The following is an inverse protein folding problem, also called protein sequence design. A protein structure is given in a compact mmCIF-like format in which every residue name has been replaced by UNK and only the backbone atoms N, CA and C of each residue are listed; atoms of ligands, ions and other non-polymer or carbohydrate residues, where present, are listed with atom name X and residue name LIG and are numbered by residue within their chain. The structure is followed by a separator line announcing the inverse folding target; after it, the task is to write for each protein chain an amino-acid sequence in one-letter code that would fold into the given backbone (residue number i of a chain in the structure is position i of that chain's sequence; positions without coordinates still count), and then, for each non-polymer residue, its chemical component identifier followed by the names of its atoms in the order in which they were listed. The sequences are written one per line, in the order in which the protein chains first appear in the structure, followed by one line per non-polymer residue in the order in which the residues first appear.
data_IF_702542661281
#
_entry.id   IF_702542661281
#
_cell.length_a   1.000
_cell.length_b   1.000
_cell.length_c   1.000
_cell.angle_alpha   90.00
_cell.angle_beta   90.00
_cell.angle_gamma   90.00
#
_symmetry.space_group_name_H-M   'P 1'
#
loop_
_entity.id
_entity.type
_entity.pdbx_description
1 polymer ?
#
# COMPACT_ATOMS: atom_id res chain seq x y z
N UNK A 1 2.50 15.87 -26.58
CA UNK A 1 2.66 16.83 -25.44
C UNK A 1 3.72 16.20 -24.81
N UNK A 2 4.60 17.62 -23.96
CA UNK A 2 5.47 17.54 -23.12
C UNK A 2 5.31 18.26 -21.88
N UNK A 3 5.66 17.74 -20.60
CA UNK A 3 5.74 18.45 -19.69
C UNK A 3 6.83 18.39 -18.68
N UNK A 4 7.15 19.73 -18.50
CA UNK A 4 8.00 19.64 -17.22
C UNK A 4 7.33 20.38 -15.58
N UNK A 5 7.97 19.81 -15.13
CA UNK A 5 7.51 20.27 -13.45
C UNK A 5 8.63 20.41 -12.50
N UNK A 6 8.31 21.23 -11.56
CA UNK A 6 9.48 21.53 -10.50
C UNK A 6 8.62 21.74 -9.23
N UNK A 7 9.08 21.17 -8.70
CA UNK A 7 8.74 21.66 -6.88
C UNK A 7 10.06 21.76 -5.63
N UNK A 8 9.93 22.63 -5.12
CA UNK A 8 11.09 22.78 -3.73
C UNK A 8 10.34 22.70 -2.81
N UNK A 9 10.49 22.03 -1.89
CA UNK A 9 10.17 22.22 -0.54
C UNK A 9 11.08 21.95 0.58
N UNK A 10 10.62 23.05 1.22
CA UNK A 10 11.71 23.49 2.86
C UNK A 10 10.46 23.26 3.94
N UNK A 11 11.44 22.01 4.93
CA UNK A 11 10.59 21.60 6.40
C UNK A 11 10.99 21.83 7.23
N UNK A 12 9.99 22.26 8.16
CA UNK A 12 10.77 22.54 9.80
C UNK A 12 10.49 21.70 10.80
N UNK A 13 10.50 20.73 11.44
CA UNK A 13 10.12 20.15 12.40
C UNK A 13 10.84 20.31 13.64
N UNK A 14 9.79 20.60 15.09
CA UNK A 14 10.49 20.56 16.07
C UNK A 14 9.29 19.55 16.88
N UNK A 15 10.36 19.24 17.90
CA UNK A 15 9.00 18.39 19.34
C UNK A 15 10.10 18.58 20.61
N UNK A 16 9.37 17.79 21.23
CA UNK A 16 9.85 18.32 22.48
C UNK A 16 8.71 17.37 23.35
N UNK A 17 9.77 16.33 24.21
CA UNK A 17 9.76 15.42 24.75
C UNK A 17 10.13 15.16 25.65
N UNK A 18 8.98 14.22 26.98
CA UNK A 18 9.83 14.20 28.47
C UNK A 18 10.89 12.69 28.35
N UNK A 19 11.90 12.83 29.13
CA UNK A 19 12.40 11.27 29.17
C UNK A 19 12.36 11.44 30.69
N UNK A 20 11.24 10.49 31.07
CA UNK A 20 10.77 10.26 32.43
C UNK A 20 11.64 8.88 33.00
N UNK A 21 12.20 9.08 33.73
CA UNK A 21 12.91 8.22 34.55
C UNK A 21 12.80 7.41 35.97
N UNK A 22 12.16 6.35 36.09
CA UNK A 22 10.63 5.92 37.26
C UNK A 22 11.41 5.76 38.42
N UNK A 23 12.61 5.48 38.24
CA UNK A 23 13.35 5.20 39.64
C UNK A 23 13.70 6.11 40.48
N UNK A 24 14.26 7.35 39.46
CA UNK A 24 15.05 8.34 40.48
C UNK A 24 13.11 10.07 40.22
N UNK A 25 11.93 9.29 39.45
CA UNK A 25 10.85 9.87 39.44
C UNK A 25 11.26 11.74 39.02
N UNK A 26 12.31 11.50 38.13
CA UNK A 26 12.95 13.03 37.03
C UNK A 26 12.41 13.15 35.71
N UNK A 27 12.23 13.99 35.27
CA UNK A 27 11.13 14.24 34.15
C UNK A 27 12.29 15.43 33.13
N UNK A 28 13.26 15.13 32.53
CA UNK A 28 13.99 15.44 31.62
C UNK A 28 13.34 16.05 30.45
N UNK A 29 13.57 17.08 29.73
CA UNK A 29 12.57 18.03 28.82
C UNK A 29 13.76 17.86 27.45
N UNK A 30 13.56 16.82 26.56
CA UNK A 30 14.46 16.71 25.29
C UNK A 30 13.65 17.37 24.47
N UNK A 31 14.03 18.34 23.58
CA UNK A 31 13.84 19.24 22.67
C UNK A 31 14.83 18.57 21.49
N UNK A 32 14.18 18.46 20.32
CA UNK A 32 14.82 18.19 18.84
C UNK A 32 14.25 19.14 17.88
N UNK A 33 14.73 19.49 17.06
CA UNK A 33 14.78 20.13 15.84
C UNK A 33 15.50 19.55 14.84
N UNK A 34 14.60 19.24 13.39
CA UNK A 34 14.76 19.02 12.28
C UNK A 34 14.24 20.09 10.96
N UNK A 35 15.44 20.29 9.98
CA UNK A 35 15.59 21.41 8.45
C UNK A 35 15.64 20.39 7.63
N UNK A 36 14.91 20.55 6.61
CA UNK A 36 15.68 20.55 5.33
C UNK A 36 15.01 20.81 3.89
N UNK A 37 15.46 21.04 3.13
CA UNK A 37 15.16 21.46 1.42
C UNK A 37 15.36 20.21 0.78
N UNK A 38 13.84 20.13 -0.07
CA UNK A 38 14.20 19.03 -1.47
C UNK A 38 13.37 19.42 -2.64
N UNK A 39 14.06 19.16 -3.61
CA UNK A 39 14.13 19.42 -4.93
C UNK A 39 13.17 18.52 -5.46
N UNK A 40 12.03 18.44 -6.43
CA UNK A 40 11.22 17.30 -6.71
C UNK A 40 10.64 18.22 -8.22
N UNK A 41 12.33 17.65 -9.43
CA UNK A 41 11.56 17.93 -10.68
C UNK A 41 10.69 16.30 -11.25
N UNK A 42 9.63 16.68 -12.51
CA UNK A 42 9.33 16.05 -12.96
C UNK A 42 9.28 16.56 -14.26
N UNK A 43 9.09 15.20 -15.17
CA UNK A 43 9.05 15.45 -16.64
C UNK A 43 7.72 14.27 -16.96
N UNK A 44 6.88 14.48 -18.46
CA UNK A 44 5.56 13.81 -18.63
C UNK A 44 5.78 13.96 -20.00
N UNK A 45 5.57 13.12 -20.83
CA UNK A 45 5.67 12.78 -22.21
C UNK A 45 4.24 12.14 -22.58
N UNK A 46 3.50 12.95 -23.27
CA UNK A 46 2.22 12.10 -24.02
C UNK A 46 2.17 12.12 -25.64
N UNK A 47 2.41 10.98 -26.51
CA UNK A 47 2.17 10.94 -27.49
C UNK A 47 1.27 10.29 -28.06
N UNK A 48 0.04 10.70 -29.12
CA UNK A 48 -0.68 9.77 -29.63
C UNK A 48 -0.42 9.50 -31.34
N UNK A 49 -0.25 8.59 -31.46
CA UNK A 49 -0.12 7.95 -32.84
C UNK A 49 -1.19 8.04 -33.99
N UNK A 50 -1.03 7.93 -34.91
CA UNK A 50 -2.28 8.24 -36.53
C UNK A 50 -3.29 6.54 -35.79
N UNK A 51 -2.99 6.13 -35.11
CA UNK A 51 -3.47 4.47 -34.84
C UNK A 51 -4.21 4.71 -34.07
N UNK A 52 -4.34 6.05 -33.16
CA UNK A 52 -5.56 5.76 -31.92
C UNK A 52 -4.53 5.19 -30.70
N UNK A 53 -3.44 4.70 -30.55
CA UNK A 53 -2.76 4.31 -29.99
C UNK A 53 -1.82 5.45 -28.79
N UNK A 54 -2.19 6.00 -27.60
CA UNK A 54 -1.30 6.66 -26.64
C UNK A 54 -0.38 6.32 -25.96
N UNK A 55 1.06 6.76 -26.34
CA UNK A 55 1.86 6.31 -25.45
C UNK A 55 2.42 7.76 -24.52
N UNK A 56 2.36 7.22 -22.94
CA UNK A 56 2.61 8.17 -21.65
C UNK A 56 3.73 7.35 -21.17
N UNK A 57 5.00 8.64 -21.21
CA UNK A 57 6.10 8.30 -20.20
C UNK A 57 6.21 9.37 -19.17
N UNK A 58 6.39 9.19 -17.70
CA UNK A 58 6.72 9.83 -16.72
C UNK A 58 8.12 9.25 -15.72
N UNK A 59 8.69 10.99 -16.10
CA UNK A 59 9.55 10.89 -14.32
C UNK A 59 9.00 11.52 -13.70
N UNK A 60 9.06 11.40 -12.17
CA UNK A 60 8.45 11.71 -11.17
C UNK A 60 9.27 11.66 -9.88
N UNK A 61 9.38 12.94 -8.66
CA UNK A 61 10.09 12.69 -7.63
C UNK A 61 9.07 12.70 -6.42
N UNK A 62 9.20 11.86 -5.42
CA UNK A 62 8.42 12.17 -4.62
C UNK A 62 9.20 11.51 -2.92
N UNK A 63 8.33 11.92 -2.04
CA UNK A 63 8.52 11.99 -0.43
C UNK A 63 7.38 11.14 -0.08
N UNK A 64 8.18 10.40 1.51
CA UNK A 64 7.37 9.80 2.60
C UNK A 64 8.33 10.50 3.55
N UNK A 65 7.08 11.53 4.50
CA UNK A 65 7.35 11.70 5.51
C UNK A 65 7.63 10.94 6.69
N UNK A 66 8.33 10.72 7.31
CA UNK A 66 8.41 10.21 9.24
C UNK A 66 7.21 10.36 9.57
N UNK A 67 6.48 9.26 10.15
CA UNK A 67 5.24 9.34 11.06
C UNK A 67 5.80 10.70 11.83
N UNK A 68 4.88 11.67 12.56
CA UNK A 68 4.90 12.63 13.76
C UNK A 68 5.52 11.86 15.12
N UNK A 69 4.85 10.36 15.24
CA UNK A 69 5.37 9.42 16.43
C UNK A 69 6.63 8.78 16.83
N UNK A 70 7.18 8.76 15.20
CA UNK A 70 8.53 8.56 14.78
C UNK A 70 9.30 9.37 15.16
N UNK A 71 9.16 10.15 14.87
CA UNK A 71 10.18 11.67 15.34
C UNK A 71 10.16 12.16 16.67
N UNK A 72 9.24 12.18 17.59
CA UNK A 72 9.04 12.31 19.05
C UNK A 72 10.15 11.74 19.18
N UNK A 73 11.23 12.09 20.34
CA UNK A 73 12.33 11.38 21.25
C UNK A 73 11.35 10.51 22.76
N UNK A 74 10.41 10.24 22.69
CA UNK A 74 9.61 9.76 23.34
C UNK A 74 10.65 8.41 23.99
N UNK A 75 10.70 7.80 25.26
CA UNK A 75 10.98 6.75 25.71
C UNK A 75 10.42 5.90 26.56
N UNK A 76 9.87 4.49 26.23
CA UNK A 76 9.02 3.76 27.04
C UNK A 76 9.83 2.41 27.36
N UNK A 77 9.96 2.11 28.77
CA UNK A 77 10.52 1.08 28.95
C UNK A 77 9.60 -0.17 29.50
N UNK A 78 9.24 -1.04 28.80
CA UNK A 78 8.35 -2.41 29.02
C UNK A 78 9.55 -3.57 29.83
N UNK A 79 8.72 -3.91 30.59
CA UNK A 79 9.51 -5.20 31.26
C UNK A 79 10.65 -5.07 31.89
N UNK A 80 10.95 -3.93 33.41
CA UNK A 80 11.96 -3.30 33.48
C UNK A 80 12.65 -4.69 34.96
N UNK A 81 11.42 -5.67 35.27
CA UNK A 81 11.42 -6.31 36.32
C UNK A 81 11.96 -7.36 36.39
N UNK A 82 12.04 -7.78 34.91
CA UNK A 82 12.72 -9.08 34.29
C UNK A 82 14.54 -9.21 34.17
N UNK A 83 14.99 -8.08 34.01
CA UNK A 83 16.70 -7.35 33.77
C UNK A 83 16.33 -7.82 32.40
N UNK A 84 15.60 -7.58 31.22
CA UNK A 84 15.78 -8.01 29.78
C UNK A 84 14.56 -7.63 29.00
N UNK A 85 13.95 -6.25 29.39
CA UNK A 85 12.83 -5.82 28.94
C UNK A 85 12.97 -5.25 27.48
N UNK A 86 11.88 -4.72 26.84
CA UNK A 86 12.11 -3.81 25.87
C UNK A 86 12.13 -2.51 25.82
N UNK A 87 12.60 -1.46 25.12
CA UNK A 87 12.40 -0.34 25.17
C UNK A 87 12.02 0.38 24.08
N UNK A 88 11.13 1.23 23.75
CA UNK A 88 10.55 1.67 22.83
C UNK A 88 11.12 2.94 21.99
N UNK A 89 12.13 3.59 21.35
CA UNK A 89 12.49 5.02 21.06
C UNK A 89 11.92 5.33 20.25
N UNK A 90 11.78 6.77 20.14
CA UNK A 90 11.93 7.93 18.73
C UNK A 90 12.90 7.51 17.72
N UNK A 91 12.93 8.84 17.31
CA UNK A 91 13.80 8.62 15.99
C UNK A 91 13.61 10.25 15.93
N UNK A 92 13.96 11.53 16.07
CA UNK A 92 14.22 12.87 15.44
C UNK A 92 15.34 12.60 14.06
N UNK A 93 16.06 12.07 14.09
CA UNK A 93 17.29 11.62 13.26
C UNK A 93 16.51 10.96 11.95
N UNK A 94 15.12 10.47 11.97
CA UNK A 94 14.81 9.77 10.68
C UNK A 94 14.67 11.12 9.48
N UNK A 95 15.51 10.42 8.37
CA UNK A 95 15.34 11.09 7.32
C UNK A 95 14.16 10.68 6.41
N UNK A 96 13.26 11.81 5.71
CA UNK A 96 12.43 11.08 4.53
C UNK A 96 12.57 10.42 3.10
N UNK A 97 11.86 9.04 3.71
CA UNK A 97 12.04 8.00 1.77
C UNK A 97 12.34 9.00 0.89
N UNK A 98 12.45 9.28 -0.04
CA UNK A 98 12.50 9.92 -1.02
C UNK A 98 12.24 8.70 -2.42
N UNK A 99 11.59 9.09 -3.56
CA UNK A 99 11.73 8.46 -4.28
C UNK A 99 11.76 9.05 -5.79
N UNK A 100 12.46 8.29 -6.54
CA UNK A 100 12.33 8.44 -8.20
C UNK A 100 11.48 7.57 -8.70
N UNK A 101 10.97 7.93 -9.74
CA UNK A 101 9.81 6.56 -10.10
C UNK A 101 9.97 6.74 -11.66
N UNK A 102 9.93 6.42 -12.14
CA UNK A 102 9.58 5.85 -14.21
C UNK A 102 8.40 4.99 -14.52
N UNK A 103 7.65 5.21 -15.03
CA UNK A 103 6.56 5.08 -16.01
C UNK A 103 6.57 5.19 -17.33
N UNK A 104 5.93 3.80 -17.83
CA UNK A 104 6.10 3.75 -19.42
C UNK A 104 4.16 3.27 -19.65
N UNK A 105 3.46 4.04 -20.23
CA UNK A 105 2.06 3.29 -20.55
C UNK A 105 1.71 3.29 -22.19
N UNK A 106 1.37 2.14 -22.60
CA UNK A 106 0.41 2.19 -23.94
C UNK A 106 -1.21 2.00 -23.42
N UNK A 107 -1.91 2.92 -24.22
CA UNK A 107 -3.13 3.11 -23.85
C UNK A 107 -3.87 2.84 -25.15
N UNK A 108 -5.03 1.85 -25.61
CA UNK A 108 -5.91 1.98 -26.85
C UNK A 108 -7.15 2.39 -26.64
N UNK A 109 -7.91 2.86 -27.25
CA UNK A 109 -9.80 2.78 -26.62
C UNK A 109 -10.27 2.27 -27.91
N UNK A 110 -10.63 1.57 -27.87
CA UNK A 110 -11.83 0.23 -28.77
C UNK A 110 -13.00 0.89 -28.99
N UNK A 111 -13.59 1.28 -30.13
CA UNK A 111 -15.28 1.68 -30.31
C UNK A 111 -16.22 -0.24 -30.04
N UNK A 112 -17.08 -0.03 -29.38
CA UNK A 112 -17.72 0.81 -29.20
C UNK A 112 -17.61 1.93 -27.72
N UNK A 113 -17.51 0.80 -27.07
CA UNK A 113 -17.17 0.78 -25.52
C UNK A 113 -15.66 0.12 -25.13
N UNK A 114 -14.85 0.60 -24.97
CA UNK A 114 -13.95 -0.45 -24.42
C UNK A 114 -12.19 0.71 -24.32
N UNK A 115 -11.14 -0.39 -23.63
CA UNK A 115 -10.19 0.44 -23.34
C UNK A 115 -8.68 -1.27 -23.08
N UNK A 116 -8.18 -0.94 -23.28
CA UNK A 116 -6.81 -1.76 -22.98
C UNK A 116 -5.22 -0.95 -22.87
N UNK A 117 -4.99 -1.38 -21.80
CA UNK A 117 -3.75 -0.72 -21.45
C UNK A 117 -2.25 -1.46 -20.59
N UNK A 118 -1.81 -1.34 -21.11
CA UNK A 118 0.00 -1.85 -20.45
C UNK A 118 0.70 -0.97 -20.47
N UNK A 119 1.33 -0.99 -18.76
CA UNK A 119 2.25 -0.46 -18.56
C UNK A 119 3.20 -1.16 -17.95
N UNK A 120 4.65 -0.12 -17.55
CA UNK A 120 5.82 -1.08 -17.01
C UNK A 120 5.93 0.23 -16.17
N UNK A 121 6.62 0.10 -14.72
CA UNK A 121 7.08 1.36 -14.01
C UNK A 121 8.65 0.60 -13.05
N UNK A 122 9.13 1.54 -12.51
CA UNK A 122 10.27 1.30 -11.45
C UNK A 122 10.42 2.59 -11.03
N UNK A 123 10.63 2.06 -9.51
CA UNK A 123 10.62 3.01 -8.36
C UNK A 123 11.82 2.56 -7.83
N UNK A 124 12.97 3.89 -7.72
CA UNK A 124 13.80 3.41 -6.63
C UNK A 124 13.89 4.50 -5.33
N UNK A 125 13.98 3.84 -4.27
CA UNK A 125 13.78 4.61 -2.97
C UNK A 125 15.20 4.77 -2.20
N UNK A 126 15.15 5.74 -1.62
CA UNK A 126 16.40 6.11 -0.84
C UNK A 126 15.70 6.28 0.64
N UNK A 127 16.42 5.84 1.65
CA UNK A 127 15.66 6.41 2.97
C UNK A 127 14.62 5.55 3.34
N UNK A 128 13.95 4.51 2.92
CA UNK A 128 13.19 3.50 3.41
C UNK A 128 13.38 3.60 5.17
N UNK A 129 12.21 3.80 5.87
CA UNK A 129 12.12 3.73 7.17
C UNK A 129 11.48 1.90 7.51
N UNK A 130 11.91 1.81 8.49
CA UNK A 130 11.64 0.28 9.31
C UNK A 130 11.86 0.64 11.02
N UNK A 131 10.99 -0.37 11.65
CA UNK A 131 11.23 0.14 12.96
C UNK A 131 12.70 -1.36 13.12
N UNK A 132 13.12 -0.87 13.71
CA UNK A 132 14.23 -1.64 13.84
C UNK A 132 14.37 -1.92 15.01
N UNK A 133 15.35 -2.88 15.68
CA UNK A 133 15.61 -3.94 16.81
C UNK A 133 17.16 -3.98 17.02
N UNK A 134 17.09 -3.68 18.04
CA UNK A 134 19.03 -3.46 18.78
C UNK A 134 19.21 -3.62 20.09
N UNK A 135 20.32 -4.13 20.60
CA UNK A 135 20.62 -4.36 21.90
C UNK A 135 21.31 -3.17 22.79
N UNK A 136 20.59 -2.41 23.81
CA UNK A 136 21.54 -1.51 24.35
C UNK A 136 22.86 -1.92 24.47
N UNK A 137 23.80 -1.75 24.69
CA UNK A 137 25.15 -1.57 25.08
C UNK A 137 25.91 -0.88 25.98
N UNK A 138 25.80 -1.54 27.27
CA UNK A 138 26.45 -0.23 28.55
C UNK A 138 25.25 0.52 29.25
N UNK A 139 25.68 1.08 30.55
CA UNK A 139 24.55 2.00 31.50
C UNK A 139 23.71 1.02 31.92
N UNK A 140 22.55 1.71 32.31
CA UNK A 140 21.39 1.62 33.02
C UNK A 140 20.22 0.12 32.15
N UNK A 141 20.44 0.29 30.34
CA UNK A 141 19.99 -0.67 30.12
C UNK A 141 20.59 -1.67 29.50
N UNK A 142 21.48 -2.36 29.92
CA UNK A 142 22.64 -2.72 28.72
C UNK A 142 21.99 -4.01 28.96
N UNK A 143 21.65 -4.40 27.73
CA UNK A 143 21.07 -6.20 27.24
C UNK A 143 19.50 -5.30 27.21
N UNK A 144 19.22 -4.73 26.98
CA UNK A 144 17.78 -4.12 26.85
C UNK A 144 17.13 -4.70 25.44
N UNK A 145 16.15 -4.83 24.90
CA UNK A 145 15.87 -4.87 23.36
C UNK A 145 15.42 -3.44 23.09
N UNK A 146 16.34 -2.66 22.07
CA UNK A 146 15.92 -1.22 21.82
C UNK A 146 15.15 -1.38 20.20
N UNK A 147 13.82 -0.82 20.74
CA UNK A 147 13.10 -0.99 19.72
C UNK A 147 12.81 0.72 19.11
N UNK A 148 13.12 0.88 17.40
CA UNK A 148 13.12 2.12 17.16
C UNK A 148 13.22 2.19 15.72
N UNK A 149 12.70 3.31 15.14
CA UNK A 149 12.36 3.39 14.05
C UNK A 149 13.80 3.96 13.14
N UNK A 150 14.45 3.20 12.18
CA UNK A 150 15.35 3.49 11.79
C UNK A 150 14.93 3.83 10.34
N UNK A 151 16.15 4.38 9.44
CA UNK A 151 16.46 4.52 7.79
C UNK A 151 17.38 3.60 7.25
N UNK A 152 16.51 2.44 6.50
CA UNK A 152 17.48 1.68 5.97
C UNK A 152 18.19 2.38 4.56
N UNK A 153 19.51 1.50 3.68
CA UNK A 153 20.06 2.82 3.18
C UNK A 153 19.30 3.07 1.39
N UNK A 154 18.38 1.92 1.00
CA UNK A 154 18.25 2.02 -0.53
C UNK A 154 16.79 1.12 -1.05
N UNK A 155 16.02 1.14 -1.46
CA UNK A 155 14.79 0.26 -2.41
C UNK A 155 14.78 0.26 -3.46
N UNK A 156 13.75 -0.40 -4.08
CA UNK A 156 13.43 -0.48 -5.43
C UNK A 156 11.96 -1.37 -5.04
N UNK A 157 10.99 -0.83 -6.40
CA UNK A 157 10.16 -1.70 -6.68
C UNK A 157 9.68 -1.33 -8.22
N UNK A 158 9.30 -2.68 -8.96
CA UNK A 158 9.26 -2.37 -10.25
C UNK A 158 8.41 -3.70 -10.80
N UNK A 159 7.36 -3.49 -11.73
CA UNK A 159 6.62 -4.36 -12.52
C UNK A 159 5.51 -3.97 -13.36
N UNK A 160 4.93 -4.59 -13.78
CA UNK A 160 3.96 -4.20 -15.25
C UNK A 160 2.92 -4.17 -14.52
N UNK A 161 1.51 -3.41 -15.73
CA UNK A 161 0.32 -3.08 -15.03
C UNK A 161 -0.27 -3.41 -16.83
N UNK A 162 -1.56 -4.19 -16.56
CA UNK A 162 -2.06 -4.50 -17.47
C UNK A 162 -3.41 -4.72 -17.52
N UNK A 163 -4.61 -3.63 -18.50
CA UNK A 163 -5.63 -3.35 -17.62
C UNK A 163 -6.31 -3.09 -19.24
N UNK A 164 -7.94 -3.94 -19.16
CA UNK A 164 -9.04 -4.57 -20.38
C UNK A 164 -10.23 -4.00 -19.43
N UNK A 165 -10.67 -3.19 -20.27
CA UNK A 165 -12.28 -2.79 -19.96
C UNK A 165 -12.95 -2.78 -21.41
N UNK A 166 -14.41 -3.61 -21.55
CA UNK A 166 -14.78 -3.49 -22.65
C UNK A 166 -16.38 -4.36 -22.12
N UNK A 167 -17.90 -3.28 -23.05
CA UNK A 167 -18.83 -3.81 -23.42
C UNK A 167 -19.04 -4.60 -24.46
N UNK A 168 -19.92 -5.44 -24.66
CA UNK A 168 -20.35 -6.69 -25.55
C UNK A 168 -21.20 -6.07 -26.21
N UNK A 169 -21.72 -4.66 -26.54
CA UNK A 169 -23.00 -4.79 -26.95
C UNK A 169 -22.61 -4.52 -28.75
N UNK A 170 -21.82 -5.21 -29.22
CA UNK A 170 -22.08 -5.84 -30.37
C UNK A 170 -22.46 -7.19 -30.37
N UNK A 171 -22.61 -7.81 -29.40
CA UNK A 171 -23.17 -9.01 -29.23
C UNK A 171 -24.86 -9.27 -29.43
N UNK A 172 -25.74 -10.08 -29.94
CA UNK A 172 -27.24 -9.81 -30.18
C UNK A 172 -27.83 -9.92 -28.82
N UNK A 173 -29.20 -9.25 -29.42
CA UNK A 173 -30.07 -9.39 -28.48
C UNK A 173 -29.41 -9.05 -26.45
N UNK A 174 -30.36 -10.08 -25.72
CA UNK A 174 -30.07 -9.83 -24.45
C UNK A 174 -28.33 -9.70 -24.22
N UNK A 175 -27.14 -10.55 -24.63
CA UNK A 175 -25.55 -10.69 -24.26
C UNK A 175 -25.21 -9.02 -24.79
N UNK A 176 -25.77 -8.11 -25.55
CA UNK A 176 -25.58 -6.51 -25.37
C UNK A 176 -25.16 -5.77 -24.55
N UNK A 177 -25.97 -6.01 -23.22
CA UNK A 177 -25.74 -5.77 -22.13
C UNK A 177 -24.62 -5.92 -21.29
N UNK A 178 -23.76 -6.63 -22.03
CA UNK A 178 -22.34 -7.72 -21.45
C UNK A 178 -21.29 -6.70 -21.20
N UNK A 179 -20.29 -6.97 -19.91
CA UNK A 179 -19.47 -6.08 -20.54
C UNK A 179 -18.19 -6.90 -19.28
N UNK A 180 -16.84 -6.33 -19.80
CA UNK A 180 -15.98 -6.96 -18.50
C UNK A 180 -14.96 -6.17 -17.70
N UNK A 181 -14.74 -5.97 -16.96
CA UNK A 181 -13.07 -5.56 -16.09
C UNK A 181 -12.02 -6.25 -16.21
N UNK A 182 -10.98 -6.57 -16.34
CA UNK A 182 -9.98 -7.02 -16.13
C UNK A 182 -8.49 -6.10 -15.76
N UNK A 183 -8.28 -6.38 -14.31
CA UNK A 183 -6.61 -5.76 -14.15
C UNK A 183 -5.80 -6.82 -13.69
N UNK A 184 -4.44 -6.80 -14.24
CA UNK A 184 -3.26 -7.28 -13.45
C UNK A 184 -2.23 -6.64 -13.21
N UNK A 185 -1.72 -6.62 -11.69
CA UNK A 185 -0.58 -6.45 -11.68
C UNK A 185 0.46 -6.97 -10.70
N UNK A 186 1.53 -7.01 -11.50
CA UNK A 186 2.78 -7.71 -10.94
C UNK A 186 4.30 -6.72 -10.34
N UNK A 187 4.15 -7.08 -9.06
CA UNK A 187 5.10 -5.95 -8.69
C UNK A 187 6.70 -6.92 -7.75
N UNK A 188 7.42 -6.76 -8.41
CA UNK A 188 8.95 -7.05 -7.22
C UNK A 188 9.19 -5.79 -6.27
N UNK A 189 9.58 -6.33 -5.10
CA UNK A 189 10.31 -5.06 -4.48
C UNK A 189 11.18 -5.55 -3.45
N UNK A 190 12.57 -4.83 -2.63
CA UNK A 190 13.49 -5.09 -2.36
C UNK A 190 14.14 -3.75 -1.66
N UNK A 191 14.28 -4.22 -0.22
CA UNK A 191 15.19 -2.82 0.22
C UNK A 191 15.89 -3.25 1.19
N UNK A 192 17.45 -2.36 1.83
CA UNK A 192 18.48 -2.91 2.45
C UNK A 192 17.42 -2.23 4.03
N UNK A 193 17.41 -3.91 4.79
CA UNK A 193 17.61 -2.55 6.52
C UNK A 193 18.42 -2.25 7.14
N UNK A 194 17.79 -1.25 8.32
CA UNK A 194 18.98 -0.93 9.30
C UNK A 194 20.16 -1.43 9.13
N UNK A 195 21.25 -1.07 9.50
CA UNK A 195 22.63 -1.61 10.01
C UNK A 195 23.30 -2.39 9.52
N UNK A 196 23.04 -2.93 8.37
CA UNK A 196 23.61 -3.92 7.58
C UNK A 196 23.17 -5.32 7.17
N UNK A 197 21.98 -5.36 8.16
CA UNK A 197 21.71 -6.76 8.59
C UNK A 197 20.81 -7.86 7.31
N UNK A 198 20.60 -7.22 6.34
CA UNK A 198 20.34 -7.71 5.07
C UNK A 198 19.40 -7.02 4.14
N UNK A 199 18.39 -7.55 4.06
CA UNK A 199 17.73 -6.84 2.80
C UNK A 199 15.88 -7.70 2.85
N UNK A 200 14.85 -7.18 2.76
CA UNK A 200 13.57 -7.45 2.38
C UNK A 200 12.72 -7.17 1.78
N UNK A 201 11.13 -7.84 1.65
CA UNK A 201 10.45 -7.08 0.03
C UNK A 201 10.05 -6.07 1.10
N UNK A 202 9.25 -5.24 0.09
CA UNK A 202 8.33 -4.14 0.94
C UNK A 202 7.51 -4.27 1.51
N UNK A 203 7.02 -3.71 3.16
CA UNK A 203 5.35 -3.54 3.24
C UNK A 203 4.78 -3.25 2.85
N UNK A 204 3.44 -4.14 2.33
CA UNK A 204 2.48 -4.37 1.71
C UNK A 204 2.01 -4.19 0.47
N UNK A 205 2.99 -4.88 0.05
CA UNK A 205 3.42 -5.01 -1.62
C UNK A 205 2.77 -6.47 -1.79
N UNK A 206 1.99 -6.80 -2.24
CA UNK A 206 1.62 -7.87 -3.55
C UNK A 206 2.17 -8.36 -4.24
N UNK A 207 2.69 -9.21 -5.08
CA UNK A 207 3.61 -9.91 -5.53
C UNK A 207 2.76 -9.68 -6.85
N UNK A 208 1.58 -10.33 -6.86
CA UNK A 208 0.53 -10.69 -7.93
C UNK A 208 -1.05 -9.94 -6.98
N UNK A 209 -1.63 -8.87 -8.11
CA UNK A 209 -2.76 -8.51 -7.81
C UNK A 209 -3.63 -8.61 -9.27
N UNK A 210 -4.87 -9.23 -8.72
CA UNK A 210 -5.94 -9.47 -9.91
C UNK A 210 -7.40 -9.15 -9.48
N UNK A 211 -7.74 -8.00 -11.05
CA UNK A 211 -9.32 -7.85 -10.24
C UNK A 211 -9.85 -8.21 -11.78
N UNK A 212 -11.05 -9.03 -11.57
CA UNK A 212 -11.87 -9.67 -12.98
C UNK A 212 -13.41 -9.08 -12.56
N UNK A 213 -13.91 -8.14 -13.05
CA UNK A 213 -15.39 -7.88 -13.14
C UNK A 213 -16.28 -8.69 -14.60
N UNK A 214 -17.32 -8.73 -14.50
CA UNK A 214 -18.32 -9.55 -15.62
C UNK A 214 -19.31 -8.55 -15.00
N UNK A 215 -19.79 -7.40 -16.46
CA UNK A 215 -20.67 -6.67 -15.73
C UNK A 215 -21.56 -7.01 -17.15
N UNK A 216 -23.10 -6.62 -16.14
CA UNK A 216 -24.50 -6.60 -17.16
C UNK A 216 -25.17 -5.45 -17.04
N UNK A 217 -25.43 -4.65 -18.08
CA UNK A 217 -26.28 -3.24 -17.92
C UNK A 217 -27.19 -3.28 -19.73
N UNK A 218 -28.60 -3.27 -18.56
CA UNK A 218 -29.50 -2.37 -19.49
C UNK A 218 -30.10 -1.88 -19.12
N UNK A 219 -31.03 -1.11 -19.99
CA UNK A 219 -31.84 0.19 -19.47
C UNK A 219 -32.27 0.14 -17.96
N UNK A 220 -33.35 -0.92 -17.36
CA UNK A 220 -33.59 -0.89 -15.95
C UNK A 220 -32.32 -1.48 -14.98
N UNK A 221 -31.44 -2.49 -15.46
CA UNK A 221 -31.09 -3.76 -14.65
C UNK A 221 -29.69 -3.47 -15.04
N UNK A 222 -28.64 -2.84 -13.85
CA UNK A 222 -27.63 -3.43 -13.75
C UNK A 222 -26.84 -4.41 -12.82
N UNK A 223 -25.89 -5.12 -13.37
CA UNK A 223 -25.35 -5.82 -12.23
C UNK A 223 -23.96 -6.44 -12.00
N UNK A 224 -22.71 -6.23 -11.24
CA UNK A 224 -21.95 -6.54 -11.77
C UNK A 224 -20.98 -8.06 -10.44
N UNK A 225 -20.50 -8.83 -10.79
CA UNK A 225 -19.53 -9.75 -10.23
C UNK A 225 -18.03 -9.47 -10.50
N UNK A 226 -17.44 -9.31 -9.34
CA UNK A 226 -16.34 -9.05 -8.51
C UNK A 226 -15.12 -10.01 -8.47
N UNK A 227 -14.45 -10.48 -9.07
CA UNK A 227 -13.65 -10.92 -8.43
C UNK A 227 -12.29 -10.36 -7.76
N UNK A 228 -11.57 -10.26 -6.93
CA UNK A 228 -10.59 -9.39 -6.27
C UNK A 228 -9.33 -10.44 -5.96
N UNK A 229 -8.29 -10.58 -6.57
CA UNK A 229 -7.56 -11.37 -5.46
C UNK A 229 -6.06 -10.59 -5.18
N UNK A 230 -5.21 -10.87 -4.05
CA UNK A 230 -4.05 -10.51 -4.05
C UNK A 230 -2.74 -11.99 -3.58
N UNK A 231 -1.58 -11.80 -3.85
CA UNK A 231 -0.95 -12.81 -2.93
C UNK A 231 -0.81 -12.05 -1.84
N UNK A 232 -0.11 -13.05 -1.05
CA UNK A 232 0.80 -12.59 -0.07
C UNK A 232 2.05 -11.66 0.11
N UNK A 233 1.81 -10.83 1.18
CA UNK A 233 2.69 -10.19 1.31
C UNK A 233 3.44 -9.52 3.18
N UNK A 234 3.79 -9.32 2.75
CA UNK A 234 4.55 -8.12 4.14
C UNK A 234 3.71 -7.29 4.80
N UNK A 235 3.23 -7.91 6.17
CA UNK A 235 2.61 -7.52 7.26
C UNK A 235 3.53 -6.41 7.97
N UNK A 236 4.81 -6.94 8.52
CA UNK A 236 5.50 -6.65 9.33
C UNK A 236 6.92 -7.16 9.19
N UNK A 237 7.96 -6.86 9.50
CA UNK A 237 9.36 -7.05 9.83
C UNK A 237 9.66 -7.46 10.83
N UNK A 238 10.38 -8.41 10.96
CA UNK A 238 11.45 -8.89 12.10
C UNK A 238 12.03 -8.52 12.15
N UNK A 239 13.22 -7.16 12.14
CA UNK A 239 14.35 -7.06 12.00
C UNK A 239 15.49 -7.73 13.12
N UNK A 240 15.09 -8.92 13.54
CA UNK A 240 16.38 -9.80 14.48
C UNK A 240 16.82 -10.58 13.15
N UNK A 241 15.53 -11.47 12.85
CA UNK A 241 15.57 -12.51 11.65
C UNK A 241 14.28 -12.05 10.53
N UNK A 242 14.95 -11.84 9.63
CA UNK A 242 14.00 -11.75 8.09
C UNK A 242 12.98 -12.74 8.24
N UNK A 243 13.46 -14.12 8.23
CA UNK A 243 12.66 -15.44 8.17
C UNK A 243 11.72 -15.50 9.25
N UNK A 244 11.61 -14.56 10.38
CA UNK A 244 10.50 -14.45 11.13
C UNK A 244 9.06 -13.15 10.70
N UNK A 245 9.43 -12.62 9.53
CA UNK A 245 8.41 -11.64 9.08
C UNK A 245 7.35 -12.16 9.56
N UNK A 246 6.13 -10.95 9.46
CA UNK A 246 4.70 -11.47 9.72
C UNK A 246 4.18 -10.91 8.26
N UNK A 247 3.35 -12.32 7.69
CA UNK A 247 2.97 -12.22 6.50
C UNK A 247 1.36 -12.53 6.32
N UNK A 248 0.85 -11.20 5.14
CA UNK A 248 -0.61 -11.56 5.18
C UNK A 248 -1.01 -12.89 4.12
N UNK A 249 -1.52 -14.31 3.75
CA UNK A 249 -1.48 -15.09 3.03
C UNK A 249 -2.40 -14.57 2.09
N UNK A 250 -2.53 -15.08 0.82
CA UNK A 250 -2.90 -14.74 -0.70
C UNK A 250 -4.12 -14.91 -0.79
N UNK A 251 -5.33 -13.83 -0.67
CA UNK A 251 -6.68 -14.28 -0.44
C UNK A 251 -7.57 -13.59 -1.66
N UNK A 252 -8.47 -14.10 -2.06
CA UNK A 252 -9.32 -13.18 -3.30
C UNK A 252 -10.80 -13.72 -2.78
N UNK A 253 -11.23 -12.41 -2.97
CA UNK A 253 -12.78 -12.75 -2.67
C UNK A 253 -13.45 -12.57 -3.83
N UNK A 254 -15.20 -13.00 -4.00
CA UNK A 254 -16.07 -12.49 -5.08
C UNK A 254 -17.28 -11.81 -4.45
N UNK A 255 -17.35 -10.15 -5.25
CA UNK A 255 -18.85 -10.25 -4.61
C UNK A 255 -19.48 -9.38 -5.69
N UNK A 256 -20.75 -9.63 -5.26
CA UNK A 256 -21.76 -9.14 -6.31
C UNK A 256 -22.52 -7.71 -6.00
N UNK A 257 -23.01 -7.19 -7.10
CA UNK A 257 -23.88 -6.35 -6.60
C UNK A 257 -24.99 -6.14 -7.82
N UNK A 258 -25.81 -5.80 -7.61
CA UNK A 258 -27.38 -5.38 -8.52
C UNK A 258 -27.89 -4.74 -8.39
N UNK A 259 -28.46 -3.77 -9.21
CA UNK A 259 -29.93 -2.71 -9.40
C UNK A 259 -30.70 -3.07 -10.33
N UNK A 260 -31.81 -2.80 -9.93
CA UNK A 260 -32.83 -2.35 -10.66
C UNK A 260 -33.76 -1.18 -10.77
N UNK A 261 -34.56 -0.92 -11.68
CA UNK A 261 -34.86 0.85 -11.45
C UNK A 261 -36.52 0.81 -12.09
N UNK A 262 -37.10 0.59 -10.20
CA UNK A 262 -38.65 0.48 -10.29
C UNK A 262 -39.07 1.65 -11.13
N UNK A 263 -38.43 2.68 -11.01
CA UNK A 263 -39.26 3.88 -10.97
C UNK A 263 -37.94 5.18 -11.85
N UNK A 264 -38.11 6.43 -12.47
CA UNK A 264 -36.75 7.04 -12.71
C UNK A 264 -36.48 7.48 -11.75
N UNK A 265 -37.19 7.79 -10.17
CA UNK A 265 -36.74 8.63 -9.20
C UNK A 265 -36.09 7.48 -8.17
N UNK A 266 -36.85 5.72 -8.19
CA UNK A 266 -36.24 4.69 -7.54
C UNK A 266 -35.52 3.69 -7.63
N UNK A 267 -34.57 2.67 -7.50
CA UNK A 267 -34.43 1.77 -7.51
C UNK A 267 -34.16 0.79 -6.31
N UNK A 268 -34.15 -0.75 -6.70
CA UNK A 268 -34.12 -1.50 -5.76
C UNK A 268 -32.43 -1.87 -5.95
N UNK A 269 -32.08 -2.33 -4.56
CA UNK A 269 -30.24 -3.10 -5.12
C UNK A 269 -29.94 -3.88 -4.13
N UNK A 270 -29.13 -4.68 -4.54
CA UNK A 270 -28.45 -6.41 -3.67
C UNK A 270 -27.34 -5.58 -3.79
N UNK A 271 -26.22 -6.01 -2.52
CA UNK A 271 -25.06 -6.16 -2.51
C UNK A 271 -24.60 -7.72 -1.94
N UNK A 272 -23.74 -8.17 -1.92
CA UNK A 272 -23.44 -9.54 -1.22
C UNK A 272 -21.71 -9.13 -1.97
N UNK A 273 -21.18 -9.30 -0.28
CA UNK A 273 -19.54 -9.45 -0.24
C UNK A 273 -18.93 -11.03 -0.06
N UNK A 274 -17.58 -11.08 -0.04
CA UNK A 274 -16.89 -12.14 -0.09
C UNK A 274 -17.96 -13.83 0.16
N UNK A 275 -18.57 -13.63 -1.40
CA UNK A 275 -19.36 -15.21 -1.68
C UNK A 275 -18.55 -16.26 -1.54
N UNK A 276 -17.16 -15.94 -1.92
CA UNK A 276 -16.05 -17.31 -1.49
C UNK A 276 -15.95 -17.91 0.22
N UNK A 277 -16.63 -16.90 0.98
CA UNK A 277 -16.38 -17.10 2.30
C UNK A 277 -14.43 -16.82 2.71
N UNK A 278 -13.99 -15.97 2.09
CA UNK A 278 -12.68 -16.62 2.21
C UNK A 278 -11.67 -15.58 3.44
N UNK A 279 -11.37 -16.57 3.90
CA UNK A 279 -10.52 -16.23 5.38
C UNK A 279 -8.99 -15.15 5.00
N UNK A 280 -8.82 -14.36 6.33
CA UNK A 280 -7.54 -13.71 5.94
C UNK A 280 -6.68 -14.24 7.06
N UNK A 281 -5.56 -14.73 6.59
CA UNK A 281 -4.35 -15.22 7.74
C UNK A 281 -3.26 -14.69 7.59
N UNK A 282 -2.90 -14.57 8.91
CA UNK A 282 -1.78 -14.14 8.94
C UNK A 282 -0.70 -15.19 9.54
N UNK A 283 0.34 -15.12 9.11
CA UNK A 283 1.27 -16.28 9.63
C UNK A 283 2.96 -15.71 9.63
N UNK A 284 3.68 -16.24 10.92
CA UNK A 284 5.03 -16.06 10.55
C UNK A 284 6.09 -16.85 9.98
N UNK A 285 7.10 -16.35 9.25
CA UNK A 285 7.73 -16.58 8.48
C UNK A 285 7.13 -17.98 7.80
N UNK A 286 6.91 -18.85 8.25
CA UNK A 286 6.09 -20.27 7.07
C UNK A 286 4.84 -20.23 7.29
N UNK A 287 4.33 -20.73 7.25
CA UNK A 287 2.33 -21.25 6.70
C UNK A 287 1.86 -21.70 7.80
N UNK A 288 2.66 -22.43 8.59
CA UNK A 288 2.49 -23.31 9.56
C UNK A 288 2.37 -22.49 10.44
N UNK A 289 3.08 -21.67 10.89
CA UNK A 289 2.81 -20.96 12.11
C UNK A 289 1.68 -19.64 12.09
N UNK A 290 0.66 -20.25 12.35
CA UNK A 290 -0.40 -19.10 12.12
C UNK A 290 -0.71 -18.24 13.57
N UNK A 291 -0.42 -17.12 13.23
CA UNK A 291 -0.44 -15.97 13.62
C UNK A 291 -1.97 -15.44 14.26
N UNK A 292 -2.65 -15.06 13.02
CA UNK A 292 -3.98 -14.25 13.47
C UNK A 292 -4.93 -15.40 12.21
N UNK A 293 -6.24 -15.56 12.51
CA UNK A 293 -7.03 -15.99 11.94
C UNK A 293 -8.41 -15.78 11.56
N UNK A 294 -8.76 -14.82 10.59
CA UNK A 294 -9.78 -13.70 10.36
C UNK A 294 -10.87 -14.46 9.94
N UNK A 295 -12.27 -14.57 9.98
CA UNK A 295 -13.47 -14.35 9.28
C UNK A 295 -14.27 -13.70 9.27
N UNK A 296 -14.59 -12.56 8.38
CA UNK A 296 -15.34 -11.79 7.96
C UNK A 296 -16.80 -12.47 7.92
N UNK A 297 -16.79 -14.11 6.78
CA UNK A 297 -18.20 -14.29 6.42
C UNK A 297 -18.23 -13.66 4.77
N UNK A 298 -19.85 -14.12 4.77
CA UNK A 298 -20.54 -13.73 3.46
C UNK A 298 -21.63 -12.38 4.13
N UNK A 299 -21.66 -11.15 3.56
CA UNK A 299 -22.79 -10.35 4.08
C UNK A 299 -23.11 -10.38 2.97
N UNK A 300 -24.47 -9.96 3.29
CA UNK A 300 -25.88 -9.36 2.08
C UNK A 300 -26.33 -8.20 2.56
N UNK A 301 -26.74 -7.35 1.53
CA UNK A 301 -27.67 -5.58 1.77
C UNK A 301 -28.39 -5.88 0.92
N UNK A 302 -29.75 -5.44 1.28
CA UNK A 302 -30.78 -5.49 -0.01
C UNK A 302 -31.33 -3.55 0.39
N UNK A 303 -31.55 -2.60 -0.52
CA UNK A 303 -31.68 -1.58 0.00
C UNK A 303 -32.63 -1.01 -1.24
N UNK A 304 -33.31 0.25 -0.96
CA UNK A 304 -34.18 1.31 -2.07
C UNK A 304 -33.39 2.28 -1.77
N UNK A 305 -32.90 2.98 -3.05
CA UNK A 305 -32.35 4.39 -3.42
C UNK A 305 -33.26 5.43 -4.31
N UNK A 306 -33.40 6.11 -3.47
CA UNK A 306 -34.27 7.04 -4.05
C UNK A 306 -33.31 9.05 -3.87
N UNK A 307 -33.99 9.43 -5.48
CA UNK A 307 -33.65 11.11 -5.71
C UNK A 307 -34.97 11.70 -6.11
N UNK A 308 -35.26 12.39 -4.60
CA UNK A 308 -36.40 13.72 -5.08
C UNK A 308 -36.12 14.90 -5.97
#
# INVERSE_FOLDING_TARGET
TVLFGARVEQTKNSGDAFEYDLDTDTATLQQASKSYTKFFPSAHLRHELDSGLIIKAAYSTGIRRPNFADLVPYFIIEDRESGRGTVDIGNIELKPTYAHNLDLTGEYYMPPVGMISAGVFYKKLSDPIFKARSQFVGGDFDGFNMVRPENGDSGYLYGLELNWQQTLDFLPGALSGLGFIANYTQTKSQADLPFGIGKTELNGTSRHTVNLALQYDIEKFSSQLAYNYRSEYIDAFDTANPDLNLYWDGRGTLDFSASYKLTKQLSLFVEATNLTDSKAIRYQGERGRVYEHEQFGRAWQLGVSGKF
#
